data_IF_970143458209
#
_entry.id   IF_970143458209
#
_cell.length_a   1.000
_cell.length_b   1.000
_cell.length_c   1.000
_cell.angle_alpha   90.00
_cell.angle_beta   90.00
_cell.angle_gamma   90.00
#
_symmetry.space_group_name_H-M   'P 1'
#
loop_
_entity.id
_entity.type
_entity.pdbx_description
1 polymer ?
#
# COMPACT_ATOMS: atom_id res chain seq x y z
N UNK A 1 30.66 -9.95 7.65
CA UNK A 1 29.67 -10.64 6.85
C UNK A 1 28.51 -9.95 6.47
N UNK A 2 27.55 -10.44 5.74
CA UNK A 2 26.37 -9.65 5.83
C UNK A 2 25.29 -9.81 7.14
N UNK A 3 24.67 -8.43 7.73
CA UNK A 3 23.86 -8.51 8.49
C UNK A 3 22.23 -9.80 7.79
N UNK A 4 21.93 -10.41 9.03
CA UNK A 4 20.89 -10.74 7.98
C UNK A 4 19.35 -10.07 9.14
N UNK A 5 18.10 -10.23 8.57
CA UNK A 5 17.04 -9.86 9.42
C UNK A 5 16.05 -11.14 8.96
N UNK A 6 15.29 -10.69 9.79
CA UNK A 6 13.98 -11.02 9.58
C UNK A 6 12.71 -10.56 9.64
N UNK A 7 11.26 -10.44 8.70
CA UNK A 7 10.10 -9.40 8.78
C UNK A 7 9.16 -10.49 9.59
N UNK A 8 8.39 -10.57 10.78
CA UNK A 8 7.92 -11.04 11.41
C UNK A 8 6.11 -10.14 11.49
N UNK A 9 5.11 -10.75 11.40
CA UNK A 9 3.86 -10.28 11.79
C UNK A 9 3.44 -10.80 13.15
N UNK A 10 3.18 -10.21 14.29
CA UNK A 10 2.79 -10.47 16.06
C UNK A 10 3.77 -12.23 16.19
N UNK A 11 5.09 -12.34 16.05
CA UNK A 11 6.10 -13.18 16.14
C UNK A 11 5.87 -14.11 14.73
N UNK A 12 5.43 -13.99 13.94
CA UNK A 12 5.33 -15.17 13.18
C UNK A 12 5.64 -14.66 11.43
N UNK A 13 6.37 -15.49 10.72
CA UNK A 13 6.28 -15.44 9.45
C UNK A 13 5.59 -14.59 8.69
N UNK A 14 5.55 -13.58 8.04
CA UNK A 14 4.28 -12.99 7.28
C UNK A 14 4.84 -13.89 5.88
N UNK A 15 5.57 -13.91 5.09
CA UNK A 15 5.84 -14.79 3.60
C UNK A 15 6.48 -15.96 3.68
N UNK A 16 5.95 -16.77 3.50
CA UNK A 16 6.17 -18.23 2.48
C UNK A 16 5.99 -19.08 3.97
N UNK A 17 4.85 -18.92 4.91
CA UNK A 17 4.11 -19.95 5.75
C UNK A 17 4.06 -19.16 7.15
N UNK A 18 3.38 -20.15 8.09
CA UNK A 18 3.31 -19.20 9.53
C UNK A 18 4.11 -19.69 10.75
N UNK A 19 5.56 -19.99 10.82
CA UNK A 19 5.85 -20.11 11.33
C UNK A 19 6.53 -19.35 12.79
N UNK A 20 5.83 -19.52 13.83
CA UNK A 20 5.81 -19.02 15.16
C UNK A 20 7.24 -18.72 15.75
N UNK A 21 8.01 -18.06 15.90
CA UNK A 21 9.68 -17.22 15.90
C UNK A 21 9.70 -17.43 17.75
N UNK A 22 10.86 -17.83 18.28
CA UNK A 22 11.14 -17.97 19.64
C UNK A 22 11.43 -16.26 19.15
N UNK A 23 11.20 -15.19 20.28
CA UNK A 23 10.98 -13.58 20.20
C UNK A 23 12.49 -13.52 21.26
N UNK A 24 13.15 -12.78 20.80
CA UNK A 24 14.51 -12.16 21.71
C UNK A 24 13.71 -11.83 23.19
N UNK A 25 14.31 -11.11 24.28
CA UNK A 25 13.71 -10.60 25.54
C UNK A 25 14.84 -9.47 25.96
N UNK A 26 14.39 -8.32 26.38
CA UNK A 26 15.31 -7.40 26.76
C UNK A 26 15.87 -7.59 28.42
N UNK A 27 16.35 -7.98 28.66
CA UNK A 27 16.92 -8.01 30.28
C UNK A 27 16.89 -7.02 31.02
N UNK A 28 16.98 -6.71 32.88
CA UNK A 28 16.82 -5.91 32.96
C UNK A 28 18.09 -4.74 33.10
N UNK A 29 19.50 -5.45 32.57
CA UNK A 29 20.69 -4.57 32.13
C UNK A 29 21.05 -4.16 30.53
N UNK A 30 19.66 -3.78 30.09
CA UNK A 30 19.46 -3.62 29.21
C UNK A 30 19.71 -4.25 28.03
N UNK A 31 20.58 -5.48 28.26
CA UNK A 31 20.85 -6.58 27.16
C UNK A 31 19.99 -7.14 26.54
N UNK A 32 19.80 -7.31 25.09
CA UNK A 32 19.09 -8.64 24.74
C UNK A 32 19.20 -9.89 24.41
N UNK A 33 18.50 -11.02 25.45
CA UNK A 33 18.76 -12.39 24.96
C UNK A 33 18.33 -12.92 23.99
N UNK A 34 18.49 -13.56 22.93
CA UNK A 34 18.44 -14.13 21.75
C UNK A 34 16.95 -14.95 22.02
N UNK A 35 16.53 -15.30 21.33
CA UNK A 35 15.70 -16.10 21.29
C UNK A 35 16.24 -17.57 20.68
N UNK A 36 15.51 -18.54 20.59
CA UNK A 36 15.83 -20.14 20.85
C UNK A 36 16.16 -20.52 19.09
N UNK A 37 17.37 -21.28 18.70
CA UNK A 37 17.67 -21.52 17.32
C UNK A 37 16.37 -22.74 16.70
N UNK A 38 15.71 -21.97 15.76
CA UNK A 38 14.99 -22.77 15.25
C UNK A 38 15.55 -23.60 14.24
N UNK A 39 15.33 -25.25 14.24
CA UNK A 39 16.00 -26.14 13.33
C UNK A 39 15.20 -26.71 12.28
N UNK A 40 15.41 -27.07 11.09
CA UNK A 40 14.27 -27.80 10.40
C UNK A 40 15.87 -29.23 10.33
N UNK A 41 14.75 -29.92 10.69
CA UNK A 41 15.62 -31.33 10.51
C UNK A 41 16.19 -31.84 9.10
N UNK A 42 17.15 -32.29 9.35
CA UNK A 42 18.29 -33.28 8.08
C UNK A 42 17.58 -34.04 7.05
N UNK A 43 16.37 -33.83 6.98
CA UNK A 43 15.25 -34.88 5.94
C UNK A 43 15.63 -34.72 4.40
N UNK A 44 15.59 -33.01 4.13
CA UNK A 44 15.61 -32.17 2.81
C UNK A 44 16.63 -31.53 3.17
N UNK A 45 17.28 -31.51 1.58
CA UNK A 45 18.22 -30.66 1.53
C UNK A 45 17.62 -28.94 1.64
N UNK A 46 18.06 -27.89 1.98
CA UNK A 46 17.62 -26.51 2.25
C UNK A 46 17.96 -26.19 0.74
N UNK A 47 16.71 -25.95 -0.11
CA UNK A 47 16.20 -25.14 -0.83
C UNK A 47 15.22 -23.86 -0.98
N UNK A 48 15.52 -22.95 -1.16
CA UNK A 48 15.30 -21.25 -1.48
C UNK A 48 13.51 -21.26 -1.75
N UNK A 49 12.96 -20.82 -0.93
CA UNK A 49 11.36 -21.10 -0.91
C UNK A 49 10.84 -21.96 -0.44
N UNK A 50 11.31 -23.30 -0.92
CA UNK A 50 10.54 -24.55 -0.13
C UNK A 50 10.96 -24.80 1.26
N UNK A 51 11.97 -25.13 1.25
CA UNK A 51 13.10 -25.66 2.37
C UNK A 51 13.87 -24.68 2.93
N UNK A 52 13.56 -23.76 4.50
CA UNK A 52 14.29 -23.20 5.41
C UNK A 52 13.89 -22.53 6.12
N UNK A 53 14.65 -22.19 6.51
CA UNK A 53 14.41 -20.51 7.56
C UNK A 53 14.53 -19.30 7.13
N UNK A 54 13.91 -18.77 6.23
CA UNK A 54 14.19 -17.97 5.16
C UNK A 54 14.45 -16.56 5.90
N UNK A 55 15.95 -15.71 6.08
CA UNK A 55 16.51 -14.81 6.42
C UNK A 55 16.86 -13.38 5.00
N UNK A 56 16.65 -11.92 5.18
CA UNK A 56 16.99 -11.54 4.03
C UNK A 56 18.19 -10.46 5.26
N UNK A 57 18.93 -9.90 3.76
CA UNK A 57 19.61 -9.12 3.98
C UNK A 57 19.17 -7.15 3.40
N UNK A 58 18.36 -7.56 3.12
CA UNK A 58 17.47 -6.29 2.71
C UNK A 58 15.71 -6.03 3.13
N UNK A 59 15.63 -6.41 4.63
CA UNK A 59 14.47 -6.33 5.32
C UNK A 59 13.23 -5.36 4.44
N UNK A 60 13.52 -4.22 4.01
CA UNK A 60 12.61 -3.14 3.01
C UNK A 60 12.09 -3.76 1.97
N UNK A 61 12.13 -5.01 1.33
CA UNK A 61 11.46 -5.71 0.27
C UNK A 61 10.60 -6.33 1.03
N UNK A 62 10.44 -6.99 2.29
CA UNK A 62 9.62 -7.93 2.92
C UNK A 62 8.99 -7.05 4.05
N UNK A 63 8.66 -5.99 4.05
CA UNK A 63 7.78 -5.21 4.91
C UNK A 63 6.26 -5.34 4.30
N UNK A 64 5.56 -5.89 5.49
CA UNK A 64 3.63 -5.58 5.08
C UNK A 64 3.54 -4.81 6.78
N UNK A 65 2.11 -4.58 6.51
CA UNK A 65 1.45 -3.90 7.48
C UNK A 65 1.50 -5.01 8.87
N UNK A 66 1.85 -3.80 9.91
CA UNK A 66 2.18 -4.46 11.42
C UNK A 66 3.47 -5.41 11.48
N UNK A 67 4.12 -5.33 10.59
CA UNK A 67 5.28 -6.33 11.24
C UNK A 67 6.41 -5.20 11.72
N UNK A 68 7.21 -6.21 12.63
CA UNK A 68 8.12 -5.89 13.33
C UNK A 68 9.33 -6.63 12.37
N UNK A 69 10.95 -5.70 12.49
CA UNK A 69 12.06 -6.37 11.88
C UNK A 69 13.24 -6.62 13.25
N UNK A 70 13.61 -7.99 12.52
CA UNK A 70 14.36 -8.30 13.95
C UNK A 70 15.68 -8.68 13.22
N UNK A 71 17.04 -8.03 13.75
CA UNK A 71 17.98 -8.78 13.29
C UNK A 71 18.33 -10.81 13.41
N UNK A 72 18.84 -11.16 13.13
CA UNK A 72 18.63 -12.66 12.41
C UNK A 72 20.19 -13.01 12.47
N UNK A 73 20.63 -14.30 13.01
CA UNK A 73 21.53 -15.43 12.99
C UNK A 73 21.26 -16.52 12.53
N UNK A 74 21.87 -16.82 11.02
CA UNK A 74 21.56 -18.21 10.31
C UNK A 74 22.87 -19.23 10.49
N UNK A 75 22.90 -20.30 10.49
CA UNK A 75 23.65 -21.24 10.84
C UNK A 75 23.41 -22.34 10.15
N UNK A 76 24.49 -23.32 9.57
CA UNK A 76 24.32 -24.69 9.23
C UNK A 76 24.15 -24.24 7.35
N UNK A 77 23.43 -25.63 6.98
CA UNK A 77 23.40 -25.81 5.46
C UNK A 77 22.27 -24.41 4.75
N UNK A 78 22.78 -23.90 4.04
CA UNK A 78 21.92 -22.61 3.33
C UNK A 78 21.84 -22.90 1.66
N UNK A 79 20.94 -22.02 1.36
CA UNK A 79 21.05 -21.61 -0.15
C UNK A 79 20.35 -19.90 0.09
N UNK A 80 20.95 -19.30 -0.90
CA UNK A 80 20.65 -17.56 -1.17
C UNK A 80 20.15 -17.76 -2.70
N UNK A 81 19.65 -16.76 -2.56
CA UNK A 81 18.76 -16.15 -3.92
C UNK A 81 18.23 -15.01 -4.27
N UNK A 82 18.97 -14.05 -4.57
CA UNK A 82 19.01 -12.90 -4.09
C UNK A 82 18.79 -11.91 -2.95
N UNK A 83 18.21 -11.45 -2.19
CA UNK A 83 18.53 -11.00 -0.54
C UNK A 83 17.76 -11.73 0.02
N UNK A 84 17.59 -12.89 -0.16
CA UNK A 84 16.61 -14.69 0.70
C UNK A 84 18.04 -14.71 0.75
N UNK A 85 18.13 -15.49 1.96
CA UNK A 85 18.58 -16.49 2.55
C UNK A 85 18.22 -17.86 3.36
N UNK A 86 17.63 -19.22 2.58
CA UNK A 86 17.23 -20.00 3.30
C UNK A 86 18.50 -20.78 4.27
N UNK A 87 18.29 -20.66 5.67
CA UNK A 87 19.01 -21.57 6.62
C UNK A 87 18.49 -22.92 7.00
N UNK A 88 19.65 -23.47 7.41
CA UNK A 88 19.04 -25.13 8.13
C UNK A 88 18.76 -25.01 9.51
N UNK A 89 19.37 -23.76 10.23
CA UNK A 89 19.05 -23.12 11.75
C UNK A 89 19.29 -21.62 11.72
N UNK A 90 18.17 -21.13 12.68
CA UNK A 90 17.77 -19.93 12.60
C UNK A 90 17.51 -19.07 13.48
N UNK A 91 18.15 -18.25 14.68
CA UNK A 91 17.35 -17.51 15.54
C UNK A 91 17.50 -15.41 15.65
N UNK A 92 16.40 -15.15 16.12
CA UNK A 92 16.36 -14.01 16.45
C UNK A 92 17.11 -13.13 17.64
N UNK A 93 18.29 -12.52 17.35
CA UNK A 93 19.05 -11.73 18.28
C UNK A 93 18.43 -10.46 18.88
N UNK A 94 17.77 -9.39 18.16
CA UNK A 94 17.25 -8.64 18.91
C UNK A 94 15.82 -8.14 17.96
N UNK A 95 14.38 -7.15 18.51
CA UNK A 95 14.51 -6.44 17.61
C UNK A 95 15.32 -5.23 16.74
N UNK A 96 15.00 -4.93 15.60
CA UNK A 96 15.63 -3.63 15.08
C UNK A 96 15.16 -2.90 14.28
N UNK A 97 14.03 -2.13 14.86
CA UNK A 97 13.27 -0.96 14.35
C UNK A 97 13.27 -0.07 13.54
N UNK A 98 15.13 0.20 13.55
CA UNK A 98 15.61 1.43 12.91
C UNK A 98 15.53 0.75 11.27
N UNK A 99 15.15 -0.55 11.03
CA UNK A 99 15.56 -1.30 9.43
C UNK A 99 14.24 -0.44 8.89
N UNK A 100 13.26 -0.30 9.17
CA UNK A 100 12.05 -0.21 9.26
C UNK A 100 11.97 1.78 8.88
N UNK A 101 12.10 1.74 7.49
CA UNK A 101 12.08 3.42 7.14
C UNK A 101 11.09 4.41 7.65
N UNK A 102 11.04 5.64 7.36
CA UNK A 102 9.82 6.72 7.50
C UNK A 102 8.92 6.39 6.75
N UNK A 103 9.21 6.19 5.35
CA UNK A 103 8.30 6.17 4.42
C UNK A 103 7.34 5.09 4.52
N UNK A 104 7.79 3.86 4.97
CA UNK A 104 7.16 2.46 5.34
C UNK A 104 6.02 3.18 6.32
N UNK A 105 6.97 3.83 7.88
CA UNK A 105 5.63 4.09 8.78
C UNK A 105 4.22 5.15 8.28
N UNK A 106 4.82 5.83 7.27
CA UNK A 106 4.00 6.89 6.43
C UNK A 106 2.64 5.51 5.70
N UNK A 107 3.04 5.29 5.16
CA UNK A 107 2.51 4.17 4.35
C UNK A 107 1.51 3.09 5.32
N UNK A 108 2.17 2.55 6.09
CA UNK A 108 1.45 2.14 6.80
C UNK A 108 0.16 3.09 7.96
N UNK A 109 0.44 3.73 8.14
CA UNK A 109 -0.55 5.01 8.68
C UNK A 109 -1.41 5.35 7.91
N UNK A 110 -0.95 5.51 6.91
CA UNK A 110 -1.86 5.74 5.38
C UNK A 110 -3.02 4.53 5.35
N UNK A 111 -2.53 3.26 4.89
CA UNK A 111 -3.03 2.33 5.04
C UNK A 111 -4.38 1.84 5.80
N UNK A 112 -3.63 2.03 7.47
CA UNK A 112 -4.67 2.05 8.62
C UNK A 112 -5.55 2.68 8.69
N UNK A 113 -5.86 4.11 8.01
CA UNK A 113 -6.87 4.92 7.97
C UNK A 113 -7.61 5.27 7.06
N UNK A 114 -7.54 4.04 6.01
CA UNK A 114 -8.56 3.92 5.02
C UNK A 114 -9.88 3.17 5.29
N UNK A 115 -9.67 2.46 6.57
CA UNK A 115 -10.86 2.30 7.25
C UNK A 115 -11.54 3.42 7.78
N UNK A 116 -11.55 4.73 7.22
CA UNK A 116 -12.01 6.21 8.16
C UNK A 116 -12.49 6.95 7.06
N UNK A 117 -12.35 6.38 5.92
CA UNK A 117 -13.06 7.01 4.90
C UNK A 117 -14.14 7.53 4.58
N UNK A 118 -14.79 8.38 4.87
CA UNK A 118 -15.97 8.30 3.87
C UNK A 118 -17.04 8.53 3.14
N UNK A 119 -16.30 6.10 2.21
CA UNK A 119 -16.68 5.77 1.22
C UNK A 119 -18.24 6.54 0.54
N UNK A 120 -18.37 7.13 -0.47
CA UNK A 120 -19.63 7.22 -0.96
C UNK A 120 -20.52 8.09 0.06
N UNK A 121 -20.10 8.79 1.15
CA UNK A 121 -20.93 9.77 2.57
C UNK A 121 -20.17 10.97 2.03
N UNK A 122 -21.09 11.73 1.41
CA UNK A 122 -20.59 13.12 1.43
C UNK A 122 -20.38 14.08 2.43
N UNK A 123 -19.05 14.84 3.12
CA UNK A 123 -19.56 15.49 3.88
C UNK A 123 -20.03 16.41 3.63
N UNK A 124 -21.20 16.79 2.67
CA UNK A 124 -22.03 18.19 2.28
C UNK A 124 -21.01 19.30 1.99
N UNK A 125 -19.66 19.41 2.18
CA UNK A 125 -19.06 20.53 1.68
C UNK A 125 -17.70 20.48 0.61
N UNK A 126 -18.12 20.53 -0.60
CA UNK A 126 -17.59 20.15 -1.91
C UNK A 126 -16.29 21.42 -1.85
N UNK A 127 -15.39 21.08 -2.57
CA UNK A 127 -14.29 21.60 -2.56
C UNK A 127 -14.58 22.83 -3.84
N UNK A 128 -15.08 24.13 -4.18
CA UNK A 128 -15.61 24.93 -4.85
C UNK A 128 -14.91 24.57 -6.13
N UNK A 129 -13.89 24.14 -6.31
CA UNK A 129 -12.66 23.90 -7.34
C UNK A 129 -13.08 22.94 -8.72
N UNK A 130 -14.00 21.85 -7.61
CA UNK A 130 -14.60 20.68 -8.25
C UNK A 130 -15.85 20.66 -8.89
N UNK A 131 -16.02 20.17 -9.99
CA UNK A 131 -17.27 20.48 -10.86
C UNK A 131 -18.21 19.21 -10.55
N UNK A 132 -18.76 19.78 -9.51
CA UNK A 132 -19.59 18.08 -9.22
C UNK A 132 -20.90 17.96 -10.18
N UNK A 133 -21.05 16.83 -9.95
CA UNK A 133 -22.05 16.17 -10.68
C UNK A 133 -23.24 15.41 -9.17
N UNK A 134 -24.43 15.81 -9.47
CA UNK A 134 -25.56 14.71 -8.14
C UNK A 134 -26.93 14.58 -9.60
N UNK A 135 -27.04 13.22 -9.05
CA UNK A 135 -28.55 13.01 -9.34
C UNK A 135 -28.84 11.98 -8.47
N UNK A 136 -29.98 11.27 -8.95
CA UNK A 136 -31.27 10.68 -8.01
C UNK A 136 -30.91 9.47 -7.92
N UNK A 137 -29.52 8.97 -8.38
CA UNK A 137 -29.25 7.54 -9.13
C UNK A 137 -27.39 7.77 -8.72
N UNK A 138 -26.41 6.67 -8.28
CA UNK A 138 -24.98 6.99 -8.22
C UNK A 138 -25.01 6.72 -9.37
N UNK A 139 -25.01 5.93 -10.46
CA UNK A 139 -24.76 5.76 -11.76
C UNK A 139 -25.30 6.79 -12.66
N UNK A 140 -26.21 7.47 -12.93
CA UNK A 140 -26.91 8.63 -13.14
C UNK A 140 -25.62 9.64 -13.00
N UNK A 141 -24.80 10.37 -11.92
CA UNK A 141 -24.07 11.15 -11.52
C UNK A 141 -22.61 10.76 -11.90
N UNK A 142 -22.25 9.51 -11.98
CA UNK A 142 -21.46 8.96 -12.48
C UNK A 142 -20.99 9.50 -14.46
N UNK A 143 -21.90 8.90 -14.71
CA UNK A 143 -22.37 8.68 -16.38
C UNK A 143 -22.20 10.43 -16.74
N UNK A 144 -23.21 11.26 -15.96
CA UNK A 144 -22.41 13.13 -16.15
C UNK A 144 -21.12 13.32 -16.07
N UNK A 145 -20.81 13.28 -14.76
CA UNK A 145 -19.49 13.09 -14.57
C UNK A 145 -18.68 13.21 -15.62
N UNK A 146 -18.63 11.64 -15.97
CA UNK A 146 -17.66 11.04 -16.98
C UNK A 146 -17.27 11.46 -18.15
N UNK A 147 -18.98 11.76 -18.83
CA UNK A 147 -19.37 12.45 -19.77
C UNK A 147 -18.65 13.85 -20.28
N UNK A 148 -18.96 14.51 -18.82
CA UNK A 148 -18.26 16.42 -18.63
C UNK A 148 -16.77 15.52 -18.94
N UNK A 149 -15.81 14.84 -18.03
CA UNK A 149 -14.54 14.62 -18.10
C UNK A 149 -13.77 14.54 -19.54
N UNK A 150 -14.96 13.50 -20.16
CA UNK A 150 -14.56 12.95 -21.85
C UNK A 150 -14.34 13.97 -22.77
N UNK A 151 -15.01 14.90 -22.77
CA UNK A 151 -15.62 15.85 -23.75
C UNK A 151 -14.59 17.07 -22.90
N UNK A 152 -14.29 17.18 -21.59
CA UNK A 152 -13.35 18.33 -21.30
C UNK A 152 -11.94 17.54 -21.83
N UNK A 153 -11.08 16.52 -21.76
CA UNK A 153 -10.55 16.02 -22.31
C UNK A 153 -9.95 15.97 -23.67
N UNK A 154 -11.16 15.73 -24.24
CA UNK A 154 -11.19 15.81 -25.86
C UNK A 154 -11.10 16.66 -26.53
N UNK A 155 -12.04 18.04 -25.86
CA UNK A 155 -11.70 19.72 -26.00
C UNK A 155 -10.18 20.25 -26.32
N UNK A 156 -9.58 19.53 -25.71
CA UNK A 156 -7.94 20.25 -25.55
C UNK A 156 -6.75 19.27 -25.96
N UNK A 157 -7.24 18.63 -26.45
CA UNK A 157 -5.80 16.95 -27.03
C UNK A 157 -5.24 17.01 -25.82
N UNK A 158 -5.78 16.47 -25.10
CA UNK A 158 -4.98 15.94 -23.71
C UNK A 158 -4.57 15.06 -23.87
N UNK A 159 -3.12 14.35 -24.67
CA UNK A 159 -2.35 13.21 -24.36
C UNK A 159 -2.70 13.16 -22.86
N UNK A 160 -2.58 11.75 -22.30
CA UNK A 160 -2.77 11.22 -21.05
C UNK A 160 -1.15 10.97 -20.75
N UNK A 161 -0.74 12.40 -20.10
CA UNK A 161 0.48 12.67 -20.08
C UNK A 161 1.16 12.76 -18.50
N UNK A 162 0.07 13.31 -17.52
CA UNK A 162 0.55 13.70 -16.38
C UNK A 162 0.52 12.49 -15.33
N UNK A 163 -0.54 11.62 -15.85
CA UNK A 163 -0.64 9.99 -14.58
C UNK A 163 0.25 9.35 -15.46
N UNK A 164 1.07 9.45 -16.58
CA UNK A 164 1.86 8.43 -17.45
C UNK A 164 2.95 8.77 -17.08
N UNK A 165 3.38 10.05 -16.98
CA UNK A 165 5.10 10.32 -16.58
C UNK A 165 5.34 9.92 -15.26
N UNK A 166 3.89 10.52 -13.91
CA UNK A 166 3.95 10.15 -13.18
C UNK A 166 3.98 8.38 -12.64
N UNK A 167 4.10 7.69 -13.20
CA UNK A 167 4.00 6.25 -13.15
C UNK A 167 5.02 5.64 -13.69
N UNK A 168 5.47 6.74 -14.89
CA UNK A 168 6.73 6.42 -15.19
C UNK A 168 8.28 7.25 -14.51
N UNK A 169 7.59 8.32 -13.94
CA UNK A 169 8.85 8.69 -13.01
C UNK A 169 9.00 7.69 -11.23
N UNK A 170 7.81 7.70 -11.16
CA UNK A 170 7.52 6.62 -9.66
C UNK A 170 8.61 5.09 -10.12
N UNK A 171 7.96 4.45 -11.41
CA UNK A 171 8.45 3.06 -11.49
C UNK A 171 10.27 3.52 -12.48
N UNK A 172 10.51 4.03 -12.22
CA UNK A 172 12.26 5.14 -12.55
C UNK A 172 12.58 4.68 -11.35
N UNK A 173 12.21 5.40 -10.15
CA UNK A 173 12.50 6.20 -9.15
C UNK A 173 12.34 4.71 -7.81
N UNK A 174 11.72 3.60 -8.12
CA UNK A 174 11.00 2.81 -7.06
C UNK A 174 10.86 1.06 -7.41
N UNK A 175 11.85 1.39 -8.45
CA UNK A 175 11.94 -0.55 -8.95
C UNK A 175 11.72 -1.32 -8.00
N UNK A 176 12.83 -1.24 -6.87
CA UNK A 176 13.19 -2.28 -5.58
C UNK A 176 11.91 -2.21 -4.36
N UNK A 177 11.35 -0.83 -4.53
CA UNK A 177 10.22 -0.78 -2.95
C UNK A 177 8.98 -0.85 -3.83
N UNK A 178 8.42 -0.82 -5.24
CA UNK A 178 7.57 -1.11 -5.33
C UNK A 178 6.72 -2.38 -5.94
N UNK A 179 6.91 -3.77 -5.57
CA UNK A 179 6.42 -5.05 -5.36
C UNK A 179 6.16 -5.29 -3.99
N UNK A 180 6.96 -4.43 -2.86
CA UNK A 180 6.46 -4.56 -1.58
C UNK A 180 4.94 -3.58 -1.51
N UNK A 181 5.06 -2.32 -1.79
CA UNK A 181 4.18 -1.72 -1.34
C UNK A 181 3.00 -1.81 -2.38
N UNK A 182 3.00 -2.26 -3.97
CA UNK A 182 1.93 -2.28 -4.69
C UNK A 182 1.30 -3.69 -3.88
N UNK A 183 1.98 -4.58 -3.27
CA UNK A 183 1.25 -6.07 -2.16
C UNK A 183 0.21 -5.76 -1.43
N UNK A 184 1.15 -4.62 -0.39
CA UNK A 184 0.53 -4.07 0.99
C UNK A 184 -0.48 -2.92 0.31
N UNK A 185 -0.29 -2.65 -0.41
CA UNK A 185 -1.23 -0.88 -0.50
C UNK A 185 -2.90 -2.29 -1.52
N UNK A 186 -1.71 -3.30 -2.36
CA UNK A 186 -2.84 -3.99 -2.66
C UNK A 186 -4.24 -4.80 -1.60
N UNK A 187 -3.31 -5.36 -0.83
CA UNK A 187 -4.24 -6.31 0.03
C UNK A 187 -4.93 -5.11 0.85
N UNK A 188 -4.90 -4.03 1.61
CA UNK A 188 -5.68 -3.49 2.42
C UNK A 188 -6.89 -2.27 2.16
N UNK A 189 -6.15 -1.75 0.66
CA UNK A 189 -6.88 -0.81 0.01
C UNK A 189 -8.18 -1.24 -0.78
N UNK A 190 -8.31 -2.43 -1.11
CA UNK A 190 -8.69 -3.31 -2.08
C UNK A 190 -9.85 -3.78 -0.96
N UNK A 191 -9.28 -4.28 0.15
CA UNK A 191 -10.25 -4.86 0.88
C UNK A 191 -11.32 -3.63 1.72
N UNK A 192 -11.15 -2.82 2.17
CA UNK A 192 -11.89 -1.33 2.62
C UNK A 192 -12.79 -0.93 1.50
N UNK A 193 -12.40 -0.84 0.00
CA UNK A 193 -13.00 0.02 -0.27
C UNK A 193 -13.75 -0.87 -1.36
N UNK A 194 -13.54 -2.88 -1.43
CA UNK A 194 -14.77 -3.63 -1.63
C UNK A 194 -15.68 -3.76 -0.61
N UNK A 195 -15.19 -3.76 0.75
CA UNK A 195 -16.18 -4.04 1.69
C UNK A 195 -17.18 -3.05 1.73
N UNK A 196 -16.67 -1.75 1.34
CA UNK A 196 -17.88 -0.44 1.35
C UNK A 196 -18.50 -0.97 0.39
N UNK A 197 -18.09 -1.05 -1.18
CA UNK A 197 -19.17 -1.14 -2.64
C UNK A 197 -20.13 -2.50 -2.13
N UNK A 198 -19.42 -3.28 -1.29
CA UNK A 198 -20.38 -4.74 -1.22
C UNK A 198 -21.43 -3.88 -0.36
N UNK A 199 -21.71 -3.29 0.61
CA UNK A 199 -22.50 -2.79 1.90
C UNK A 199 -23.39 -2.02 0.59
N UNK A 200 -22.97 -1.19 -0.52
CA UNK A 200 -23.79 -0.46 -1.42
C UNK A 200 -24.80 -1.41 -1.83
N UNK A 201 -26.16 -0.74 -1.55
CA UNK A 201 -27.41 -0.94 -2.11
C UNK A 201 -27.30 -1.83 -3.73
N UNK A 202 -28.03 -2.68 -3.92
CA UNK A 202 -27.77 -3.86 -4.89
C UNK A 202 -27.93 -2.77 -6.73
N UNK A 203 -28.59 -1.67 -6.47
CA UNK A 203 -28.64 -0.51 -7.76
C UNK A 203 -27.38 -0.10 -7.77
N UNK A 204 -26.81 -0.32 -6.72
CA UNK A 204 -25.41 0.90 -6.80
C UNK A 204 -24.15 0.51 -6.91
N UNK A 205 -24.08 -0.84 -6.67
CA UNK A 205 -23.13 -2.07 -6.51
C UNK A 205 -21.84 -2.18 -7.42
N UNK A 206 -22.45 -2.01 -8.77
CA UNK A 206 -20.96 -2.03 -9.86
C UNK A 206 -20.55 -0.32 -10.06
N UNK A 207 -21.23 0.30 -9.66
CA UNK A 207 -20.58 1.90 -9.50
C UNK A 207 -19.80 2.16 -8.53
N UNK A 208 -20.05 1.28 -7.32
CA UNK A 208 -19.56 1.32 -6.02
C UNK A 208 -17.87 0.66 -6.19
N UNK A 209 -18.30 -0.56 -6.97
CA UNK A 209 -17.30 -1.64 -7.07
C UNK A 209 -16.09 -0.88 -8.45
N UNK A 210 -16.81 0.22 -9.28
CA UNK A 210 -15.92 1.33 -10.51
C UNK A 210 -14.69 2.23 -9.32
N UNK A 211 -15.75 2.37 -8.47
CA UNK A 211 -15.02 3.70 -7.86
C UNK A 211 -14.31 2.85 -6.56
N UNK A 212 -14.74 1.48 -6.01
CA UNK A 212 -13.32 1.17 -4.91
C UNK A 212 -12.00 1.17 -6.36
N UNK A 213 -12.43 0.98 -7.19
CA UNK A 213 -10.95 -0.03 -7.94
C UNK A 213 -10.40 1.91 -8.47
N UNK A 214 -11.39 2.42 -8.77
CA UNK A 214 -10.36 4.00 -8.61
C UNK A 214 -9.68 4.70 -7.56
N UNK A 215 -10.52 4.58 -6.40
CA UNK A 215 -9.70 4.59 -5.21
C UNK A 215 -8.44 3.45 -4.94
N UNK A 216 -8.55 2.67 -5.18
CA UNK A 216 -7.29 1.99 -4.96
C UNK A 216 -6.16 2.39 -5.93
N UNK A 217 -6.54 2.99 -6.75
CA UNK A 217 -5.33 3.21 -8.08
C UNK A 217 -4.82 4.62 -7.58
N UNK A 218 -5.44 5.61 -6.85
CA UNK A 218 -5.48 6.85 -6.56
C UNK A 218 -4.56 6.58 -4.83
N UNK A 219 -4.98 5.23 -4.52
CA UNK A 219 -4.13 5.50 -3.00
C UNK A 219 -3.26 5.09 -3.26
N UNK A 220 -2.91 4.01 -4.52
CA UNK A 220 -1.26 3.79 -4.57
C UNK A 220 -0.37 4.83 -4.87
N UNK A 221 -0.97 5.88 -5.79
CA UNK A 221 -0.60 6.64 -6.56
C UNK A 221 -0.14 7.64 -5.38
N UNK A 222 -1.24 7.77 -4.41
CA UNK A 222 -0.48 9.07 -2.90
C UNK A 222 0.45 8.97 -2.51
N UNK A 223 0.28 7.16 -1.68
CA UNK A 223 1.73 6.53 -0.97
C UNK A 223 2.61 6.20 -1.83
N UNK A 224 2.82 6.17 -2.91
CA UNK A 224 4.13 6.70 -3.94
C UNK A 224 4.51 7.91 -4.24
N UNK A 225 3.86 8.51 -4.74
CA UNK A 225 4.24 10.19 -4.59
C UNK A 225 4.48 10.90 -3.04
N UNK A 226 3.83 11.03 -2.35
CA UNK A 226 3.74 11.43 -1.00
C UNK A 226 5.04 10.59 0.04
N UNK A 227 5.16 9.59 0.06
CA UNK A 227 5.52 8.31 0.77
C UNK A 227 6.49 7.91 0.51
N UNK A 228 6.49 6.61 -0.12
CA UNK A 228 8.16 6.34 -1.34
C UNK A 228 9.16 7.07 -1.66
N UNK A 229 8.65 8.49 -2.70
CA UNK A 229 9.42 8.89 -3.18
C UNK A 229 9.31 10.67 -2.60
N UNK A 230 8.84 10.75 -0.59
CA UNK A 230 8.94 11.75 -0.57
C UNK A 230 9.81 12.68 -0.53
N UNK A 231 11.06 11.65 -0.43
CA UNK A 231 12.37 12.42 -0.22
C UNK A 231 13.16 12.56 -1.72
N UNK A 232 12.09 12.75 -2.91
CA UNK A 232 12.59 12.71 -3.87
C UNK A 232 12.52 14.55 -4.78
N UNK A 233 13.15 14.65 -5.70
CA UNK A 233 12.76 16.03 -6.37
C UNK A 233 11.95 15.41 -7.69
N UNK A 234 10.92 15.21 -7.11
CA UNK A 234 9.35 15.20 -8.16
C UNK A 234 8.57 16.85 -7.78
N UNK A 235 8.69 16.89 -9.14
CA UNK A 235 7.57 19.09 -9.29
C UNK A 235 6.63 18.86 -8.40
N UNK A 236 6.77 19.78 -7.82
CA UNK A 236 5.38 20.39 -6.46
C UNK A 236 3.62 20.08 -7.27
N UNK A 237 3.66 20.42 -8.74
CA UNK A 237 2.45 20.14 -8.87
C UNK A 237 2.18 18.70 -9.25
N UNK A 238 3.04 17.75 -9.08
CA UNK A 238 2.71 16.30 -8.82
C UNK A 238 2.24 15.65 -7.89
N UNK A 239 2.81 16.65 -6.79
CA UNK A 239 2.57 16.72 -4.87
C UNK A 239 1.21 17.04 -4.83
N UNK A 240 0.85 18.06 -5.39
CA UNK A 240 -0.46 18.57 -5.22
C UNK A 240 -1.45 18.09 -6.06
N UNK A 241 -1.43 17.84 -7.52
CA UNK A 241 -2.49 16.76 -8.29
C UNK A 241 -2.84 15.51 -7.40
N UNK A 242 -2.02 14.78 -6.44
CA UNK A 242 -2.77 13.43 -5.94
C UNK A 242 -3.30 13.95 -4.78
N UNK A 243 -2.27 14.75 -4.08
CA UNK A 243 -2.85 15.43 -2.51
C UNK A 243 -4.60 16.20 -3.35
N UNK A 244 -4.83 16.56 -4.31
CA UNK A 244 -5.86 16.88 -4.48
C UNK A 244 -7.19 15.87 -5.09
N UNK A 245 -6.69 15.07 -5.69
CA UNK A 245 -7.26 13.53 -5.99
C UNK A 245 -7.73 12.86 -4.48
N UNK A 246 -7.01 12.50 -3.68
CA UNK A 246 -7.25 12.24 -2.55
C UNK A 246 -8.05 12.93 -1.41
N UNK A 247 -8.28 14.39 -1.52
CA UNK A 247 -8.91 15.12 -1.11
C UNK A 247 -10.19 14.61 -1.35
N UNK A 248 -10.78 14.46 -2.24
CA UNK A 248 -12.57 13.93 -3.05
C UNK A 248 -12.60 12.95 -2.32
N UNK A 249 -11.65 11.64 -1.91
CA UNK A 249 -12.21 10.71 -0.83
C UNK A 249 -12.52 11.10 0.31
N UNK A 250 -11.44 11.76 1.11
CA UNK A 250 -11.51 12.15 2.28
C UNK A 250 -12.90 12.57 2.81
N UNK A 251 -13.57 13.79 1.65
CA UNK A 251 -14.37 14.11 1.63
C UNK A 251 -15.78 13.11 1.86
N UNK A 252 -15.59 12.14 0.86
CA UNK A 252 -16.82 11.06 0.79
C UNK A 252 -17.06 11.34 -0.31
N UNK A 253 -16.86 11.76 -1.42
CA UNK A 253 -17.22 11.88 -2.52
C UNK A 253 -16.31 10.66 -3.52
N UNK A 254 -17.10 10.63 -5.06
CA UNK A 254 -16.64 9.86 -5.84
C UNK A 254 -15.60 10.65 -7.26
N UNK A 255 -14.17 10.40 -7.76
CA UNK A 255 -13.84 10.79 -8.60
C UNK A 255 -14.00 10.30 -10.13
N UNK A 256 -14.28 11.07 -10.77
CA UNK A 256 -15.30 10.42 -12.25
C UNK A 256 -13.75 10.43 -13.28
N UNK A 257 -12.73 11.74 -12.71
CA UNK A 257 -11.84 12.13 -13.31
C UNK A 257 -10.85 13.34 -13.20
N UNK A 258 -9.74 13.62 -13.72
CA UNK A 258 -9.43 15.28 -13.82
C UNK A 258 -8.44 15.33 -14.76
N UNK A 259 -8.52 16.76 -14.94
CA UNK A 259 -8.56 17.39 -16.78
C UNK A 259 -7.81 18.56 -16.25
N UNK A 260 -7.01 18.76 -17.00
CA UNK A 260 -5.55 19.80 -16.16
C UNK A 260 -5.75 20.49 -15.23
N UNK A 261 -6.14 20.03 -14.23
CA UNK A 261 -6.11 19.86 -12.39
C UNK A 261 -8.01 20.80 -12.36
N UNK A 262 -8.70 20.17 -13.34
CA UNK A 262 -10.16 20.35 -12.60
C UNK A 262 -10.20 19.11 -12.84
N UNK A 263 -10.92 18.36 -11.12
CA UNK A 263 -10.83 17.40 -11.03
C UNK A 263 -13.15 17.06 -11.08
N UNK A 264 -13.79 16.51 -11.89
CA UNK A 264 -14.60 16.29 -12.06
C UNK A 264 -15.40 15.05 -10.76
N UNK A 265 -16.04 15.65 -10.33
CA UNK A 265 -16.30 15.05 -9.09
C UNK A 265 -18.00 14.02 -9.07
N UNK A 266 -18.53 13.52 -8.14
CA UNK A 266 -19.74 12.85 -8.20
C UNK A 266 -20.29 12.63 -6.91
N UNK A 267 -21.44 12.41 -6.55
CA UNK A 267 -22.68 11.86 -5.98
C UNK A 267 -24.08 11.52 -5.59
N UNK A 268 -24.30 11.13 -4.97
CA UNK A 268 -25.99 10.78 -5.00
C UNK A 268 -27.04 12.20 -4.25
N UNK A 269 -27.82 12.91 -4.85
CA UNK A 269 -28.70 13.64 -4.26
C UNK A 269 -29.26 13.49 -2.87
N UNK A 270 -28.74 14.17 -1.77
CA UNK A 270 -29.23 14.18 -0.47
C UNK A 270 -30.46 14.00 -0.20
N UNK A 271 -31.24 12.62 -0.11
CA UNK A 271 -32.81 12.34 0.56
C UNK A 271 -33.08 11.33 -0.28
N UNK A 272 -32.56 10.78 -1.46
CA UNK A 272 -32.29 9.08 -2.13
C UNK A 272 -32.11 7.91 -2.10
#
# INVERSE_FOLDING_TARGET
>A
MTAHYKVLVNGQSAHGGHLSWSLPTLKEDGEWLPGYWQVIPNEQAIDVCRVGLHLTNDPARWLTIGCEVYLAAGRGDHQTLGDKTAWREARLLRPAPEMIPDWWRQHEQFVIGLKDIPWGRPDGNPNPEWVLFTAPTLDGARAEARAAADKAAYAREVIRDMAYAMACAVAEAAADARDAVYEAACDFTFDAAYTAAALAPAADRDVAFAAAYSAFHDAVLYTSVQHICGDLDIEQRHRDCVEARWEVWRKGYWLAGEVEGTLFVYSKEEGA
#
